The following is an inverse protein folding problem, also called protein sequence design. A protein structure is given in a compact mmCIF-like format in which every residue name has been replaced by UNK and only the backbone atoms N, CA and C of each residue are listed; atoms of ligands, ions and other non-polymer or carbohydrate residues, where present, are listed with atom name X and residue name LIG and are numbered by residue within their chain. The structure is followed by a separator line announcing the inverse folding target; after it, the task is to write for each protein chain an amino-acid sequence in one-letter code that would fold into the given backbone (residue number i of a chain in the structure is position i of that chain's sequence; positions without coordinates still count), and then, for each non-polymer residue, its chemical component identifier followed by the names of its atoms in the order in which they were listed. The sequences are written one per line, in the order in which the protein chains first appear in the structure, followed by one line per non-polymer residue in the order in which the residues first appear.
data_IF_135411146106
#
_entry.id   IF_135411146106
#
_cell.length_a   1.000
_cell.length_b   1.000
_cell.length_c   1.000
_cell.angle_alpha   90.00
_cell.angle_beta   90.00
_cell.angle_gamma   90.00
#
_symmetry.space_group_name_H-M   'P 1'
#
loop_
_entity.id
_entity.type
_entity.pdbx_description
1 polymer ?
#
# COMPACT_ATOMS: atom_id res chain seq x y z
N UNK A 1 8.17 -12.52 8.96
CA UNK A 1 7.59 -12.77 7.56
C UNK A 1 6.52 -13.18 8.66
N UNK A 2 5.43 -12.63 7.35
CA UNK A 2 3.89 -12.65 8.02
C UNK A 2 3.10 -14.50 7.97
N UNK A 3 3.79 -15.51 7.27
CA UNK A 3 3.68 -16.90 7.69
C UNK A 3 3.67 -17.00 8.75
N UNK A 4 5.33 -16.47 9.52
CA UNK A 4 5.31 -17.50 10.87
C UNK A 4 4.56 -16.38 11.97
N UNK A 5 3.80 -15.23 12.14
CA UNK A 5 3.10 -14.29 12.61
C UNK A 5 1.69 -15.58 12.71
N UNK A 6 1.54 -15.92 11.54
CA UNK A 6 -0.29 -16.77 11.73
C UNK A 6 0.31 -18.25 12.29
N UNK A 7 1.67 -18.51 11.92
CA UNK A 7 1.45 -19.67 12.89
C UNK A 7 2.05 -19.37 14.58
N UNK A 8 1.84 -18.38 14.84
CA UNK A 8 2.50 -18.49 15.97
C UNK A 8 1.06 -17.79 16.64
N UNK A 9 0.59 -17.21 15.97
CA UNK A 9 -0.94 -16.51 16.49
C UNK A 9 -2.03 -17.52 16.33
N UNK A 10 -2.01 -18.35 15.70
CA UNK A 10 -3.15 -19.33 15.42
C UNK A 10 -2.80 -20.74 15.84
N UNK A 11 -1.26 -21.10 15.97
CA UNK A 11 -0.64 -22.33 16.33
C UNK A 11 -1.08 -22.92 18.07
N UNK A 12 -0.85 -21.65 18.35
CA UNK A 12 -0.62 -21.93 20.11
C UNK A 12 -2.09 -22.49 20.37
N UNK A 13 -3.27 -21.70 20.19
CA UNK A 13 -4.09 -22.60 20.19
C UNK A 13 -4.67 -23.65 19.66
N UNK A 14 -4.18 -25.32 21.10
CA UNK A 14 -4.51 -26.46 20.39
C UNK A 14 -5.21 -27.03 19.97
N UNK A 15 -6.25 -26.12 19.56
CA UNK A 15 -7.69 -27.28 19.12
C UNK A 15 -7.63 -27.13 17.17
N UNK A 16 -8.16 -28.14 16.89
CA UNK A 16 -8.59 -28.30 15.37
C UNK A 16 -9.32 -26.67 15.14
N UNK A 17 -9.05 -25.40 14.79
CA UNK A 17 -9.95 -24.90 14.52
C UNK A 17 -9.71 -25.09 13.14
N UNK A 18 -11.04 -24.74 12.44
CA UNK A 18 -11.94 -24.21 11.39
C UNK A 18 -10.92 -22.47 11.17
N UNK A 19 -9.93 -22.38 10.65
CA UNK A 19 -9.69 -21.02 10.41
C UNK A 19 -10.04 -20.31 9.60
N UNK A 20 -11.56 -19.72 9.86
CA UNK A 20 -12.10 -18.81 9.30
C UNK A 20 -11.54 -17.74 8.33
N UNK A 21 -12.13 -17.28 7.30
CA UNK A 21 -11.84 -15.62 6.68
C UNK A 21 -11.25 -15.03 7.50
N UNK A 22 -12.02 -14.42 8.52
CA UNK A 22 -12.17 -13.20 9.51
C UNK A 22 -10.80 -13.58 10.68
N UNK A 23 -11.05 -14.67 10.89
CA UNK A 23 -9.10 -14.87 11.58
C UNK A 23 -8.51 -14.70 11.33
N UNK A 24 -8.44 -15.15 9.69
CA UNK A 24 -7.25 -14.69 9.07
C UNK A 24 -6.90 -13.11 8.27
N UNK A 25 -8.41 -12.07 8.35
CA UNK A 25 -8.41 -11.16 8.24
C UNK A 25 -7.98 -10.35 9.58
N UNK A 26 -8.01 -11.11 10.42
CA UNK A 26 -8.00 -10.11 11.76
C UNK A 26 -6.73 -9.94 12.05
N UNK A 27 -5.69 -11.16 11.74
CA UNK A 27 -4.23 -11.57 12.20
C UNK A 27 -3.71 -10.42 10.93
N UNK A 28 -3.93 -10.88 9.64
CA UNK A 28 -3.47 -9.98 8.61
C UNK A 28 -3.55 -8.57 9.24
N UNK A 29 -5.03 -7.62 9.35
CA UNK A 29 -4.72 -6.45 9.94
C UNK A 29 -3.83 -6.20 11.05
N UNK A 30 -4.12 -6.84 12.53
CA UNK A 30 -3.06 -6.76 13.54
C UNK A 30 -1.07 -6.83 12.89
N UNK A 31 -1.33 -7.95 12.13
CA UNK A 31 0.25 -7.97 11.63
C UNK A 31 0.41 -6.29 10.95
N UNK A 32 0.01 -5.65 10.03
CA UNK A 32 0.21 -4.73 9.09
C UNK A 32 0.08 -3.68 10.25
N UNK A 33 -1.01 -3.36 11.17
CA UNK A 33 -0.92 -2.25 12.30
C UNK A 33 0.86 -2.63 12.52
N UNK A 34 1.06 -3.74 12.95
CA UNK A 34 2.51 -3.79 14.06
C UNK A 34 3.66 -3.29 13.28
N UNK A 35 3.36 -3.31 11.51
CA UNK A 35 4.11 -2.68 10.76
C UNK A 35 3.94 -0.86 10.76
N UNK A 36 3.04 -0.16 11.23
CA UNK A 36 3.08 1.34 11.36
C UNK A 36 4.48 1.69 11.06
N UNK A 37 5.26 1.51 12.49
CA UNK A 37 6.27 2.28 12.61
C UNK A 37 7.54 2.09 11.26
N UNK A 38 7.28 0.78 10.62
CA UNK A 38 8.38 0.75 9.70
C UNK A 38 7.91 1.14 8.21
N UNK A 39 6.43 0.86 8.23
CA UNK A 39 5.90 1.93 7.18
C UNK A 39 6.30 3.32 7.10
N UNK A 40 5.79 3.96 7.90
CA UNK A 40 6.11 5.74 8.43
C UNK A 40 7.47 5.70 8.10
N UNK A 41 8.41 4.83 8.79
CA UNK A 41 10.15 5.42 8.49
C UNK A 41 10.76 4.89 7.05
N UNK A 42 9.69 4.35 6.65
CA UNK A 42 9.96 4.23 4.75
C UNK A 42 9.53 4.98 4.17
N UNK A 43 8.64 5.59 4.44
CA UNK A 43 7.87 6.70 4.00
C UNK A 43 8.21 8.00 4.16
N UNK A 44 9.25 8.39 5.26
CA UNK A 44 10.00 9.53 5.40
C UNK A 44 10.81 9.67 4.29
N UNK A 45 11.63 8.53 3.50
CA UNK A 45 12.38 8.81 2.71
C UNK A 45 11.62 9.46 1.36
N UNK A 46 10.50 9.86 1.34
CA UNK A 46 9.52 10.59 0.37
C UNK A 46 8.92 11.90 0.65
N UNK A 47 8.82 12.73 -0.50
CA UNK A 47 8.05 13.91 -0.19
C UNK A 47 6.93 14.03 -0.18
N UNK A 48 6.26 14.81 0.48
CA UNK A 48 4.91 14.83 0.71
C UNK A 48 4.00 14.34 -0.13
N UNK A 49 4.03 14.66 -1.74
CA UNK A 49 3.46 15.51 -2.76
C UNK A 49 3.65 13.29 -3.13
N UNK A 50 4.57 12.87 -3.10
CA UNK A 50 5.29 11.60 -3.39
C UNK A 50 4.43 10.47 -2.58
N UNK A 51 3.93 10.71 -1.46
CA UNK A 51 3.50 9.93 -0.41
C UNK A 51 1.78 9.90 -0.58
N UNK A 52 1.41 11.16 -1.04
CA UNK A 52 0.08 11.55 -1.62
C UNK A 52 -0.39 10.84 -3.16
N UNK A 53 0.84 10.55 -3.79
CA UNK A 53 0.31 9.28 -5.20
C UNK A 53 0.42 8.26 -4.84
N UNK A 54 1.74 7.88 -3.83
CA UNK A 54 1.25 6.28 -3.34
C UNK A 54 0.04 5.91 -2.66
N UNK A 55 -0.27 7.03 -1.59
CA UNK A 55 -1.66 6.69 -0.90
C UNK A 55 -2.77 6.51 -2.49
N UNK A 56 -2.68 7.39 -3.42
CA UNK A 56 -3.89 7.71 -4.56
C UNK A 56 -3.89 6.50 -5.34
N UNK A 57 -2.30 5.73 -5.21
CA UNK A 57 -2.55 4.61 -6.25
C UNK A 57 -3.30 3.21 -5.22
N UNK A 58 -2.66 3.47 -3.98
CA UNK A 58 -3.27 2.39 -2.62
C UNK A 58 -4.62 2.41 -2.57
N UNK A 59 -5.02 3.59 -2.60
CA UNK A 59 -6.92 3.78 -2.45
C UNK A 59 -7.50 3.73 -3.95
N UNK A 60 -6.89 3.51 -5.00
CA UNK A 60 -8.11 2.77 -6.14
C UNK A 60 -7.47 1.64 -6.64
N UNK A 61 -6.54 1.00 -5.91
CA UNK A 61 -5.85 0.11 -6.22
C UNK A 61 -4.76 -0.37 -7.74
N UNK A 62 -5.61 0.54 -8.68
CA UNK A 62 -4.69 0.65 -9.75
C UNK A 62 -4.94 2.10 -10.54
N UNK A 63 -3.78 3.16 -10.23
CA UNK A 63 -4.16 4.44 -10.90
C UNK A 63 -4.18 4.78 -12.43
N UNK A 64 -5.20 4.29 -13.13
CA UNK A 64 -5.32 4.70 -14.01
C UNK A 64 -5.59 6.24 -14.99
N UNK A 65 -5.29 6.08 -16.02
CA UNK A 65 -5.42 7.65 -16.83
C UNK A 65 -4.38 8.50 -15.54
N UNK A 66 -3.39 8.69 -15.30
CA UNK A 66 -2.95 9.33 -14.30
C UNK A 66 -3.17 10.84 -14.56
N UNK A 67 -2.69 11.11 -15.42
CA UNK A 67 -3.04 12.91 -15.57
C UNK A 67 -4.27 13.31 -16.20
N UNK A 68 -5.29 12.36 -15.87
CA UNK A 68 -6.08 12.63 -15.54
C UNK A 68 -6.63 14.10 -14.95
N UNK A 69 -7.77 14.84 -15.13
CA UNK A 69 -8.12 16.19 -14.42
C UNK A 69 -8.46 15.78 -13.04
N UNK A 70 -8.98 14.49 -12.80
CA UNK A 70 -9.84 14.60 -11.29
C UNK A 70 -8.52 13.86 -10.55
N UNK A 71 -7.85 13.19 -11.15
CA UNK A 71 -6.45 12.77 -10.41
C UNK A 71 -5.34 13.84 -9.63
N UNK A 72 -5.13 14.88 -11.03
CA UNK A 72 -4.35 16.14 -10.91
C UNK A 72 -5.20 16.98 -9.85
N UNK A 73 -6.13 16.93 -10.10
CA UNK A 73 -7.23 18.06 -9.21
C UNK A 73 -7.35 17.29 -7.33
N UNK A 74 -7.38 16.13 -7.53
CA UNK A 74 -7.12 15.39 -5.93
C UNK A 74 -5.80 15.47 -5.28
N UNK A 75 -4.89 15.19 -6.29
CA UNK A 75 -3.21 15.71 -5.83
C UNK A 75 -2.60 17.33 -5.93
N UNK A 76 -3.53 17.87 -6.60
CA UNK A 76 -3.26 19.24 -6.23
C UNK A 76 -1.85 19.67 -7.17
N UNK A 77 -1.74 18.67 -8.10
CA UNK A 77 -0.47 18.76 -9.25
C UNK A 77 -0.49 18.94 -10.47
N UNK A 78 0.50 19.81 -11.24
CA UNK A 78 0.25 19.44 -12.37
C UNK A 78 0.78 17.89 -12.78
N UNK A 79 0.74 17.91 -13.96
CA UNK A 79 0.78 16.86 -15.23
C UNK A 79 2.30 16.43 -15.36
N UNK A 80 2.84 17.35 -15.79
CA UNK A 80 4.56 17.26 -15.29
C UNK A 80 5.14 17.39 -14.11
N UNK A 81 4.97 17.25 -13.38
CA UNK A 81 4.92 17.23 -11.66
C UNK A 81 4.54 16.24 -11.68
N UNK A 82 3.04 15.29 -11.66
CA UNK A 82 3.31 13.85 -11.79
C UNK A 82 3.69 12.91 -12.79
N UNK A 83 4.09 13.43 -13.80
CA UNK A 83 4.72 12.48 -14.39
C UNK A 83 6.42 12.52 -13.74
N UNK A 84 7.31 13.27 -13.42
CA UNK A 84 8.27 13.14 -12.73
C UNK A 84 8.46 12.70 -11.54
N UNK A 85 7.24 12.22 -10.58
CA UNK A 85 6.82 11.28 -9.38
C UNK A 85 7.11 10.60 -10.20
N UNK A 86 5.76 9.76 -10.67
CA UNK A 86 5.93 8.32 -11.21
C UNK A 86 7.07 8.00 -11.77
N UNK A 87 7.55 8.57 -12.67
CA UNK A 87 9.26 8.13 -13.11
C UNK A 87 10.15 7.89 -12.02
N UNK A 88 10.59 8.32 -11.09
CA UNK A 88 11.40 7.94 -10.15
C UNK A 88 10.53 7.00 -9.03
N UNK A 89 9.46 6.98 -9.00
CA UNK A 89 8.73 5.62 -8.02
C UNK A 89 9.04 4.36 -9.44
N UNK A 90 8.88 4.52 -10.39
CA UNK A 90 9.18 3.68 -11.54
C UNK A 90 10.87 3.18 -10.93
N UNK A 91 11.66 3.65 -11.26
CA UNK A 91 13.02 4.03 -10.94
C UNK A 91 13.37 2.75 -9.81
N UNK A 92 12.72 3.46 -8.69
CA UNK A 92 12.68 2.85 -7.24
C UNK A 92 12.07 1.50 -7.10
N UNK A 93 11.39 1.10 -8.24
CA UNK A 93 10.55 0.05 -7.63
C UNK A 93 9.67 -0.05 -7.00
N UNK A 94 9.23 0.92 -6.64
CA UNK A 94 7.94 1.33 -5.69
C UNK A 94 6.42 1.16 -6.00
N UNK A 95 6.62 1.53 -7.66
CA UNK A 95 5.43 1.68 -8.37
C UNK A 95 5.66 0.56 -9.61
N UNK A 96 5.11 -0.32 -10.27
CA UNK A 96 5.34 -1.06 -11.66
C UNK A 96 3.65 -0.65 -12.55
N UNK A 97 4.47 -0.84 -14.09
CA UNK A 97 3.55 -0.91 -14.78
C UNK A 97 2.47 -2.22 -15.43
N UNK A 98 0.99 -2.24 -14.84
CA UNK A 98 0.36 -2.68 -15.93
C UNK A 98 -0.55 -2.39 -17.00
N UNK A 99 -1.17 -3.12 -17.78
CA UNK A 99 -2.02 -2.50 -18.57
C UNK A 99 -2.99 -1.73 -18.76
N UNK A 100 -3.58 -1.38 -17.55
CA UNK A 100 -4.49 -0.48 -17.05
C UNK A 100 -4.21 0.88 -15.92
N UNK A 101 -2.74 0.88 -15.77
CA UNK A 101 -2.15 1.59 -15.25
C UNK A 101 -1.15 1.23 -14.14
N UNK A 102 -0.89 2.13 -13.35
CA UNK A 102 0.10 1.99 -12.09
C UNK A 102 0.00 0.94 -10.99
N UNK A 103 0.42 0.43 -10.30
CA UNK A 103 0.55 -0.25 -8.92
C UNK A 103 1.61 -0.41 -8.23
N UNK A 104 1.22 -0.47 -6.91
CA UNK A 104 2.24 -0.43 -5.96
C UNK A 104 2.78 -1.42 -5.84
N UNK A 105 4.25 -1.72 -5.55
CA UNK A 105 5.01 -3.44 -5.62
C UNK A 105 5.00 -3.67 -4.32
N UNK A 106 4.30 -3.23 -3.08
CA UNK A 106 4.19 -3.60 -1.80
C UNK A 106 3.08 -4.08 -1.44
N UNK A 107 2.18 -4.59 -1.42
CA UNK A 107 1.30 -5.36 -1.12
C UNK A 107 0.69 -5.16 0.45
N UNK A 108 1.55 -5.42 1.33
CA UNK A 108 1.61 -4.77 2.71
C UNK A 108 1.39 -3.08 3.21
N UNK A 109 2.09 -2.49 2.25
CA UNK A 109 1.90 -1.36 2.15
C UNK A 109 0.74 -0.60 1.72
N UNK A 110 0.71 -1.35 0.23
CA UNK A 110 -1.09 -0.71 0.05
C UNK A 110 -2.10 -0.94 1.07
N UNK A 111 -2.11 -2.04 1.77
CA UNK A 111 -3.09 -2.29 2.52
C UNK A 111 -3.15 -1.21 3.66
N UNK A 112 -1.88 -0.95 4.03
CA UNK A 112 -1.24 -0.25 5.28
C UNK A 112 -2.12 1.73 5.08
N UNK A 113 -1.67 2.20 3.45
CA UNK A 113 -2.07 2.91 2.84
C UNK A 113 -3.45 3.42 2.55
N UNK A 114 -3.80 1.77 2.17
CA UNK A 114 -5.58 2.30 2.08
C UNK A 114 -6.11 2.75 3.29
N UNK A 115 -5.86 1.83 3.98
CA UNK A 115 -6.83 1.33 5.18
C UNK A 115 -6.35 2.39 6.59
N UNK A 116 -5.38 2.51 6.44
CA UNK A 116 -4.84 3.48 8.16
C UNK A 116 -3.98 4.51 7.92
N UNK A 117 -4.01 5.03 6.67
CA UNK A 117 -3.42 6.02 6.48
C UNK A 117 -4.64 7.49 6.00
N UNK A 118 -5.06 7.92 7.09
CA UNK A 118 -6.24 9.14 6.54
C UNK A 118 -5.16 10.55 5.75
#
# INVERSE_FOLDING_TARGET
MFCSHIVNTLGDQGCIIDVTIDDITTTLNSYIASLGGEFETYLDNYTRNEVRVLTLIAKQEILRNPMGKDNLSILKISASGLRKILEKLLDHADIYREKNGYVLSKPLLMHYLRDWRL
#
